data_IF_932766327738
#
_entry.id   IF_932766327738
#
_cell.length_a   1.000
_cell.length_b   1.000
_cell.length_c   1.000
_cell.angle_alpha   90.00
_cell.angle_beta   90.00
_cell.angle_gamma   90.00
#
_symmetry.space_group_name_H-M   'P 1'
#
loop_
_entity.id
_entity.type
_entity.pdbx_description
1 polymer ?
#
# COMPACT_ATOMS: atom_id res chain seq x y z
N UNK A 1 9.92 3.06 -16.63
CA UNK A 1 9.90 2.34 -15.65
C UNK A 1 9.48 3.70 -14.90
N UNK A 2 8.45 4.14 -13.96
CA UNK A 2 8.11 4.79 -12.62
C UNK A 2 8.79 4.20 -11.60
N UNK A 3 10.32 4.41 -11.29
CA UNK A 3 10.98 3.82 -9.93
C UNK A 3 10.05 3.69 -9.01
N UNK A 4 9.98 2.37 -8.58
CA UNK A 4 9.42 2.63 -7.07
C UNK A 4 9.82 3.14 -6.26
N UNK A 5 11.57 3.52 -6.26
CA UNK A 5 12.25 4.47 -5.71
C UNK A 5 11.32 5.73 -5.32
N UNK A 6 10.78 6.62 -6.51
CA UNK A 6 9.79 8.09 -6.89
C UNK A 6 8.56 7.83 -5.73
N UNK A 7 8.38 6.73 -5.98
CA UNK A 7 6.70 6.29 -5.19
C UNK A 7 6.66 6.39 -3.54
N UNK A 8 7.96 6.09 -2.77
CA UNK A 8 8.18 6.15 -1.55
C UNK A 8 8.74 7.41 -1.18
N UNK A 9 9.77 8.10 -2.45
CA UNK A 9 10.22 9.83 -2.11
C UNK A 9 8.74 10.71 -2.20
N UNK A 10 7.31 10.14 -2.76
CA UNK A 10 6.10 10.57 -2.86
C UNK A 10 5.65 10.98 -1.86
N UNK A 11 5.68 10.01 -1.01
CA UNK A 11 4.94 9.84 0.25
C UNK A 11 5.20 10.42 1.45
N UNK A 12 6.78 10.88 1.33
CA UNK A 12 7.51 11.82 2.44
C UNK A 12 7.71 13.04 2.17
N UNK A 13 7.39 13.44 0.63
CA UNK A 13 7.26 14.59 0.80
C UNK A 13 5.89 15.39 0.93
N UNK A 14 6.20 16.73 2.44
CA UNK A 14 5.15 17.03 3.42
C UNK A 14 4.31 17.97 2.84
N UNK A 15 3.95 17.82 1.19
CA UNK A 15 3.45 19.10 0.73
C UNK A 15 2.34 18.98 -0.38
N UNK A 16 2.61 17.36 -0.82
CA UNK A 16 1.30 16.83 -1.71
C UNK A 16 -0.30 16.34 -0.99
N UNK A 17 -0.64 17.47 -0.95
CA UNK A 17 -2.37 16.95 -0.85
C UNK A 17 -3.01 15.76 -1.06
N UNK A 18 -3.46 15.41 0.29
CA UNK A 18 -4.33 14.29 -0.11
C UNK A 18 -5.20 13.45 -1.10
N UNK A 19 -5.59 15.05 -1.73
CA UNK A 19 -6.48 14.67 -3.27
C UNK A 19 -5.55 14.22 -4.38
N UNK A 20 -3.87 14.59 -4.34
CA UNK A 20 -3.47 14.06 -5.62
C UNK A 20 -3.00 12.63 -5.25
N UNK A 21 -2.81 11.76 -3.91
CA UNK A 21 -1.92 10.79 -3.14
C UNK A 21 -3.86 9.72 -3.51
N UNK A 22 -5.02 10.56 -3.26
CA UNK A 22 -6.05 9.77 -3.13
C UNK A 22 -6.61 9.07 -4.33
N UNK A 23 -6.51 10.34 -5.63
CA UNK A 23 -7.08 10.35 -7.42
C UNK A 23 -5.67 9.93 -8.32
N UNK A 24 -4.93 9.68 -7.83
CA UNK A 24 -3.44 9.44 -8.85
C UNK A 24 -2.47 8.23 -8.25
N UNK A 25 -2.29 8.54 -6.91
CA UNK A 25 -1.39 7.59 -6.72
C UNK A 25 -1.82 6.43 -6.22
N UNK A 26 -2.51 5.96 -4.92
CA UNK A 26 -3.50 5.23 -4.69
C UNK A 26 -4.15 4.21 -5.67
N UNK A 27 -4.71 4.98 -6.33
CA UNK A 27 -5.06 3.54 -7.57
C UNK A 27 -3.80 2.67 -8.57
N UNK A 28 -2.87 3.38 -8.37
CA UNK A 28 -1.27 2.87 -8.97
C UNK A 28 -0.51 2.51 -8.35
N UNK A 29 -0.83 2.94 -6.88
CA UNK A 29 0.02 1.49 -6.14
C UNK A 29 -0.80 0.11 -5.85
N UNK A 30 -2.10 0.49 -5.69
CA UNK A 30 -3.05 -0.76 -5.93
C UNK A 30 -2.92 -1.95 -7.15
N UNK A 31 -2.89 -1.24 -8.29
CA UNK A 31 -2.51 -1.96 -9.22
C UNK A 31 -1.18 -3.14 -9.19
N UNK A 32 -0.14 -1.95 -9.18
CA UNK A 32 0.95 -2.65 -8.76
C UNK A 32 0.83 -4.06 -7.89
N UNK A 33 -0.04 -3.80 -6.78
CA UNK A 33 0.12 -5.11 -6.05
C UNK A 33 -0.40 -6.71 -7.18
N UNK A 34 -0.81 -6.02 -8.49
CA UNK A 34 -0.71 -7.55 -8.89
C UNK A 34 0.52 -7.76 -9.86
N UNK A 35 1.50 -6.96 -9.69
CA UNK A 35 2.84 -6.92 -10.48
C UNK A 35 3.22 -8.74 -10.33
N UNK A 36 3.93 -9.22 -11.82
CA UNK A 36 4.60 -10.30 -11.56
C UNK A 36 5.80 -10.33 -10.82
N UNK A 37 6.57 -9.47 -10.67
CA UNK A 37 7.20 -9.27 -9.85
C UNK A 37 6.89 -9.35 -8.16
N UNK A 38 7.20 -10.62 -7.47
CA UNK A 38 7.38 -10.37 -5.62
C UNK A 38 7.49 -9.28 -5.32
N UNK A 39 9.06 -8.62 -5.65
CA UNK A 39 9.69 -7.39 -5.60
C UNK A 39 8.86 -6.06 -5.32
N UNK A 40 7.96 -6.10 -6.43
CA UNK A 40 7.43 -5.18 -6.47
C UNK A 40 5.83 -5.00 -6.12
N UNK A 41 5.59 -6.22 -5.40
CA UNK A 41 4.38 -6.48 -4.95
C UNK A 41 4.51 -6.03 -2.80
N UNK A 42 5.75 -6.78 -2.68
CA UNK A 42 5.98 -6.68 -1.39
C UNK A 42 6.19 -5.24 -0.76
N UNK A 43 7.31 -4.47 -2.09
CA UNK A 43 6.80 -2.76 -1.94
C UNK A 43 5.62 -2.31 -1.80
N UNK A 44 4.78 -2.83 -2.38
CA UNK A 44 3.31 -2.49 -2.29
C UNK A 44 2.61 -1.92 -1.06
N UNK A 45 2.84 -2.88 0.00
CA UNK A 45 2.57 -3.61 1.33
C UNK A 45 3.02 -2.58 1.73
N UNK A 46 4.31 -2.96 1.57
CA UNK A 46 5.16 -1.37 2.30
C UNK A 46 4.35 0.19 2.29
N UNK A 47 4.37 0.34 1.05
CA UNK A 47 4.07 1.66 0.44
C UNK A 47 2.49 1.88 1.68
N UNK A 48 1.34 0.84 1.09
CA UNK A 48 0.44 1.02 1.66
C UNK A 48 0.22 1.07 3.38
N UNK A 49 0.91 0.26 4.28
CA UNK A 49 1.25 0.45 5.43
C UNK A 49 1.75 2.34 5.84
N UNK A 50 2.56 2.42 5.09
CA UNK A 50 3.23 3.88 5.69
C UNK A 50 2.07 4.97 4.77
N UNK A 51 1.83 5.20 3.84
CA UNK A 51 0.46 5.98 3.59
C UNK A 51 -0.81 5.63 4.38
N UNK A 52 -1.08 5.07 4.83
CA UNK A 52 -2.45 4.68 5.37
C UNK A 52 -3.09 5.80 6.35
N UNK A 53 -1.95 6.40 7.37
CA UNK A 53 -1.85 7.41 8.05
C UNK A 53 -2.09 8.54 7.27
N UNK A 54 -2.45 9.00 6.01
CA UNK A 54 -2.43 10.20 5.37
C UNK A 54 -3.79 9.76 4.70
N UNK A 55 -4.48 8.46 4.73
CA UNK A 55 -6.08 8.81 3.89
C UNK A 55 -6.30 8.88 5.49
N UNK A 56 -8.03 9.03 4.70
CA UNK A 56 -9.39 8.77 5.35
C UNK A 56 -9.63 7.41 5.87
N UNK A 57 -10.56 7.10 6.87
CA UNK A 57 -10.85 5.94 7.41
C UNK A 57 -12.02 5.41 6.03
N UNK A 58 -12.33 6.19 5.42
CA UNK A 58 -13.29 5.37 4.33
C UNK A 58 -12.25 5.01 3.28
N UNK A 59 -11.52 5.61 2.66
CA UNK A 59 -10.36 5.01 1.98
C UNK A 59 -9.88 4.08 1.98
N UNK A 60 -9.59 3.93 3.18
CA UNK A 60 -8.52 2.90 3.88
C UNK A 60 -9.19 1.07 3.63
N UNK A 61 -10.83 1.56 4.79
CA UNK A 61 -11.65 0.28 4.36
C UNK A 61 -11.97 -0.14 3.21
N UNK A 62 -12.08 0.95 1.97
CA UNK A 62 -12.26 0.52 0.93
C UNK A 62 -11.36 -0.11 -0.35
N UNK A 63 -10.71 0.54 -0.06
CA UNK A 63 -9.26 -0.03 -1.31
C UNK A 63 -8.19 -0.02 -0.34
N UNK A 64 -7.50 0.24 1.06
CA UNK A 64 -6.40 -0.21 1.31
C UNK A 64 -6.37 -1.75 1.74
N UNK A 65 -7.66 -1.51 2.59
CA UNK A 65 -8.03 -3.30 3.85
C UNK A 65 -7.83 -4.23 2.77
N UNK A 66 -8.78 -4.42 1.52
CA UNK A 66 -8.76 -5.54 0.81
C UNK A 66 -7.70 -5.42 -0.11
N UNK A 67 -6.85 -4.78 -0.17
CA UNK A 67 -5.23 -4.84 -1.00
C UNK A 67 -4.84 -5.70 -0.33
N UNK A 68 -4.55 -5.18 0.89
CA UNK A 68 -3.76 -5.86 2.17
C UNK A 68 -3.80 -7.12 2.41
N UNK A 69 -5.30 -7.67 2.63
CA UNK A 69 -5.69 -8.83 2.90
C UNK A 69 -5.43 -9.32 1.40
N UNK A 70 -5.68 -9.25 0.18
CA UNK A 70 -5.62 -10.10 -0.62
C UNK A 70 -3.47 -10.34 -0.78
N UNK A 71 -2.87 -9.45 -0.54
CA UNK A 71 -1.85 -9.40 -0.87
C UNK A 71 -0.96 -10.42 0.39
N UNK A 72 -1.96 -10.65 1.56
CA UNK A 72 -1.68 -10.97 2.60
C UNK A 72 -2.11 -12.79 2.41
N UNK A 73 -2.59 -13.15 1.13
CA UNK A 73 -2.45 -14.24 0.79
C UNK A 73 -1.77 -15.07 -0.84
N UNK A 74 -0.68 -14.45 -1.06
CA UNK A 74 0.15 -13.71 -1.68
C UNK A 74 1.19 -15.44 -1.67
N UNK A 75 1.01 -15.71 -3.41
CA UNK A 75 2.37 -17.04 -3.41
C UNK A 75 4.07 -17.00 -2.52
N UNK A 76 4.16 -15.37 -2.67
CA UNK A 76 5.53 -15.16 -2.21
C UNK A 76 5.19 -14.92 -0.25
N UNK A 77 6.28 -15.70 0.30
CA UNK A 77 6.79 -15.42 1.67
C UNK A 77 6.87 -13.74 2.02
N UNK A 78 7.60 -13.15 1.47
CA UNK A 78 7.82 -11.61 1.63
C UNK A 78 6.63 -10.87 1.54
N UNK A 79 5.90 -11.14 0.75
CA UNK A 79 4.27 -10.29 0.10
C UNK A 79 3.62 -10.57 1.27
N UNK A 80 3.52 -11.71 1.90
CA UNK A 80 2.58 -12.06 2.64
C UNK A 80 3.27 -11.55 4.24
N UNK A 81 4.19 -11.43 4.43
CA UNK A 81 4.85 -10.74 5.63
C UNK A 81 4.78 -9.87 5.54
N UNK A 82 5.44 -8.77 4.85
CA UNK A 82 4.94 -7.37 4.64
C UNK A 82 3.23 -6.82 4.53
N UNK A 83 2.86 -7.95 3.88
CA UNK A 83 1.19 -7.30 3.92
C UNK A 83 0.47 -7.44 5.20
N UNK A 84 0.66 -8.18 6.36
CA UNK A 84 0.39 -9.09 7.59
C UNK A 84 1.47 -7.42 8.54
N UNK A 85 2.42 -7.50 8.33
CA UNK A 85 3.34 -5.93 8.82
C UNK A 85 2.51 -4.51 8.61
N UNK A 86 1.97 -4.23 7.58
CA UNK A 86 1.66 -3.20 7.39
C UNK A 86 0.13 -3.14 7.97
N UNK A 87 -0.74 -3.82 7.85
CA UNK A 87 -2.25 -4.46 8.10
C UNK A 87 -2.25 -3.75 9.91
N UNK A 88 -1.14 -4.84 10.72
CA UNK A 88 -0.79 -4.87 11.79
C UNK A 88 -0.51 -2.83 12.44
N UNK A 89 0.19 -2.39 11.37
CA UNK A 89 0.47 -1.13 11.55
C UNK A 89 -1.17 0.24 11.27
N UNK A 90 -1.26 -0.54 10.22
CA UNK A 90 -2.89 0.66 10.39
C UNK A 90 -4.11 0.02 11.42
N UNK A 91 -3.93 -1.05 11.75
CA UNK A 91 -4.66 -1.59 13.16
C UNK A 91 -5.83 -2.23 12.40
N UNK A 92 -5.55 -2.62 10.82
CA UNK A 92 -6.51 -3.34 10.25
C UNK A 92 -6.95 -4.90 10.82
N UNK A 93 -6.16 -5.51 11.71
CA UNK A 93 -6.75 -6.50 11.79
C UNK A 93 -8.06 -7.06 13.35
N UNK A 94 -8.70 -7.77 13.21
CA UNK A 94 -9.75 -8.12 14.12
C UNK A 94 -8.62 -8.68 15.09
N UNK A 95 -9.24 -8.01 16.11
CA UNK A 95 -8.57 -8.39 17.43
C UNK A 95 -9.52 -10.16 17.75
#
# INVERSE_FOLDING_TARGET
MICLASLQELGEAESCRSELLQKHLLPTIIRLGRDPVPNVRFKVCQILGKLGHLLDSNTIQTFVKPSLESLGADADPDVMYFAKESSELLRLTPR
#
